data_IF_879492081991
#
_entry.id   IF_879492081991
#
_cell.length_a   1.000
_cell.length_b   1.000
_cell.length_c   1.000
_cell.angle_alpha   90.00
_cell.angle_beta   90.00
_cell.angle_gamma   90.00
#
_symmetry.space_group_name_H-M   'P 1'
#
loop_
_entity.id
_entity.type
_entity.pdbx_description
1 polymer ?
#
# COMPACT_ATOMS: atom_id res chain seq x y z
N UNK A 1 -18.18 14.59 -25.97
CA UNK A 1 -17.93 14.20 -24.67
C UNK A 1 -17.50 12.86 -24.63
N UNK A 2 -16.06 12.17 -24.61
CA UNK A 2 -15.97 10.89 -24.67
C UNK A 2 -16.57 10.42 -23.44
N UNK A 3 -16.81 9.50 -23.27
CA UNK A 3 -17.02 8.68 -21.94
C UNK A 3 -15.61 7.54 -22.09
N UNK A 4 -14.42 7.65 -21.10
CA UNK A 4 -13.40 6.67 -21.19
C UNK A 4 -14.02 5.65 -21.11
N UNK A 5 -13.81 4.44 -21.43
CA UNK A 5 -13.88 3.33 -21.46
C UNK A 5 -13.20 2.84 -20.13
N UNK A 6 -14.09 2.53 -19.33
CA UNK A 6 -14.08 1.77 -18.10
C UNK A 6 -13.20 0.17 -18.41
N UNK A 7 -11.71 0.60 -17.72
CA UNK A 7 -11.17 -0.86 -18.03
C UNK A 7 -11.35 -2.16 -17.91
N UNK A 8 -11.70 -3.12 -18.91
CA UNK A 8 -12.62 -4.30 -18.33
C UNK A 8 -11.32 -5.20 -17.38
N UNK A 9 -11.97 -5.68 -16.71
CA UNK A 9 -11.28 -6.50 -15.35
C UNK A 9 -9.93 -7.38 -15.95
N UNK A 10 -10.09 -7.67 -17.17
CA UNK A 10 -9.16 -8.41 -18.12
C UNK A 10 -7.66 -7.00 -18.13
N UNK A 11 -8.00 -5.94 -18.61
CA UNK A 11 -7.32 -4.74 -17.75
C UNK A 11 -6.18 -4.37 -17.43
N UNK A 12 -7.23 -4.83 -16.26
CA UNK A 12 -6.46 -4.53 -14.24
C UNK A 12 -5.91 -5.73 -14.00
N UNK A 13 -5.83 -6.94 -14.73
CA UNK A 13 -5.33 -8.16 -14.37
C UNK A 13 -4.06 -8.13 -15.05
N UNK A 14 -4.12 -7.84 -16.65
CA UNK A 14 -2.94 -7.57 -17.34
C UNK A 14 -1.84 -6.90 -16.70
N UNK A 15 -2.54 -5.47 -16.14
CA UNK A 15 -1.69 -4.24 -15.41
C UNK A 15 -1.00 -5.08 -14.43
N UNK A 16 -1.52 -5.78 -13.40
CA UNK A 16 -0.98 -6.59 -12.08
C UNK A 16 0.47 -7.38 -12.55
N UNK A 17 -0.45 -8.23 -13.79
CA UNK A 17 0.67 -9.57 -14.20
C UNK A 17 2.11 -8.44 -14.87
N UNK A 18 1.98 -7.20 -15.65
CA UNK A 18 2.90 -6.70 -15.92
C UNK A 18 3.80 -6.46 -15.18
N UNK A 19 3.31 -5.44 -13.77
CA UNK A 19 3.60 -5.20 -12.46
C UNK A 19 4.92 -6.06 -11.87
N UNK A 20 3.86 -7.91 -11.78
CA UNK A 20 4.34 -8.67 -10.93
C UNK A 20 5.96 -9.14 -11.50
N UNK A 21 5.50 -9.22 -13.22
CA UNK A 21 7.03 -9.84 -13.91
C UNK A 21 8.06 -8.18 -13.79
N UNK A 22 7.80 -7.35 -13.62
CA UNK A 22 8.92 -6.69 -14.03
C UNK A 22 9.82 -6.13 -13.01
N UNK A 23 8.41 -6.40 -11.33
CA UNK A 23 9.18 -6.36 -10.75
C UNK A 23 9.84 -7.27 -9.30
N UNK A 24 9.34 -8.65 -10.12
CA UNK A 24 9.47 -9.79 -9.06
C UNK A 24 8.73 -9.73 -7.93
N UNK A 25 7.20 -9.62 -7.56
CA UNK A 25 6.98 -9.48 -6.77
C UNK A 25 5.43 -10.65 -6.71
N UNK A 26 4.77 -11.40 -6.38
CA UNK A 26 3.97 -12.20 -6.50
C UNK A 26 2.91 -11.92 -6.72
N UNK A 27 2.14 -12.74 -7.96
CA UNK A 27 0.99 -11.76 -8.74
C UNK A 27 -0.11 -12.33 -7.90
N UNK A 28 -0.45 -13.42 -7.03
CA UNK A 28 -1.38 -13.93 -6.42
C UNK A 28 -1.48 -12.68 -5.17
N UNK A 29 -0.62 -12.16 -4.82
CA UNK A 29 -0.35 -11.07 -3.44
C UNK A 29 -1.39 -9.65 -3.87
N UNK A 30 -0.34 -9.08 -5.22
CA UNK A 30 -1.15 -8.17 -5.77
C UNK A 30 -2.30 -7.97 -5.93
N UNK A 31 -2.54 -9.22 -7.21
CA UNK A 31 -4.22 -9.20 -7.09
C UNK A 31 -5.02 -9.39 -6.25
N UNK A 32 -4.61 -10.44 -4.87
CA UNK A 32 -5.19 -9.72 -3.61
C UNK A 32 -5.42 -8.67 -2.62
N UNK A 33 -4.44 -8.24 -3.05
CA UNK A 33 -3.85 -6.64 -2.37
C UNK A 33 -5.19 -5.66 -3.30
N UNK A 34 -5.45 -5.80 -4.25
CA UNK A 34 -6.16 -4.78 -5.39
C UNK A 34 -7.46 -4.97 -5.10
N UNK A 35 -8.24 -6.35 -4.70
CA UNK A 35 -9.29 -6.67 -4.67
C UNK A 35 -9.70 -6.49 -3.04
N UNK A 36 -9.00 -6.53 -2.31
CA UNK A 36 -9.58 -6.21 -0.92
C UNK A 36 -9.43 -4.62 -0.89
N UNK A 37 -8.67 -3.91 -1.61
CA UNK A 37 -8.46 -2.04 -1.29
C UNK A 37 -9.63 -1.33 -2.07
N UNK A 38 -9.86 -2.19 -3.31
CA UNK A 38 -10.79 -1.67 -3.96
C UNK A 38 -11.76 -1.91 -5.10
N UNK A 39 -11.57 -3.77 -4.56
CA UNK A 39 -12.52 -4.86 -5.33
C UNK A 39 -11.97 -4.82 -7.19
N UNK A 40 -10.74 -4.52 -7.34
CA UNK A 40 -10.27 -4.34 -8.68
C UNK A 40 -10.59 -3.04 -9.28
N UNK A 41 -11.26 -2.27 -8.90
CA UNK A 41 -11.41 -0.79 -9.66
C UNK A 41 -10.69 0.28 -9.29
N UNK A 42 -9.94 0.31 -10.34
CA UNK A 42 -9.03 1.50 -10.85
C UNK A 42 -9.01 3.08 -10.10
N UNK A 43 -10.59 3.31 -10.24
CA UNK A 43 -11.03 4.56 -10.12
C UNK A 43 -11.44 4.77 -8.77
N UNK A 44 -11.35 4.03 -7.94
CA UNK A 44 -11.84 4.04 -6.58
C UNK A 44 -11.23 5.04 -5.98
N UNK A 45 -12.07 6.12 -5.04
CA UNK A 45 -11.66 7.14 -3.89
C UNK A 45 -12.50 6.76 -2.75
N UNK A 46 -11.35 6.65 -1.28
CA UNK A 46 -11.85 6.77 -0.16
C UNK A 46 -12.41 7.59 0.36
N UNK A 47 -13.95 8.17 0.99
CA UNK A 47 -14.65 8.70 1.50
C UNK A 47 -13.78 9.86 2.35
N UNK A 48 -12.84 8.95 3.19
CA UNK A 48 -12.62 9.75 4.63
C UNK A 48 -11.22 10.34 4.58
N UNK A 49 -10.55 9.59 3.67
CA UNK A 49 -9.03 10.42 3.20
C UNK A 49 -8.15 10.15 2.04
N UNK A 50 -7.40 10.23 1.66
CA UNK A 50 -6.57 10.74 0.50
C UNK A 50 -6.41 9.48 -0.22
N UNK A 51 -6.49 8.60 0.02
CA UNK A 51 -6.36 7.22 -0.51
C UNK A 51 -7.18 6.86 -2.03
N UNK A 52 -5.99 6.25 -2.67
CA UNK A 52 -6.81 6.47 -4.07
C UNK A 52 -6.47 4.98 -5.06
N UNK A 53 -6.98 4.90 -6.30
CA UNK A 53 -7.04 4.02 -7.43
C UNK A 53 -6.54 2.63 -6.60
N UNK A 54 -6.37 2.14 -7.38
CA UNK A 54 -6.50 0.08 -7.60
C UNK A 54 -6.14 -0.44 -5.93
N UNK A 55 -4.86 0.25 -5.83
CA UNK A 55 -4.32 -0.14 -4.19
C UNK A 55 -4.08 0.84 -3.13
N UNK A 56 -5.30 1.79 -3.51
CA UNK A 56 -5.64 2.60 -2.38
C UNK A 56 -4.53 3.51 -2.04
N UNK A 57 -3.27 3.95 -2.70
CA UNK A 57 -2.12 4.78 -1.97
C UNK A 57 -2.67 6.01 -1.49
N UNK A 58 -2.35 6.13 -0.41
CA UNK A 58 -2.55 7.71 0.08
C UNK A 58 -1.44 8.65 -0.34
N UNK A 59 -2.03 9.92 -0.69
CA UNK A 59 -0.76 11.00 -0.82
C UNK A 59 0.29 10.59 -0.55
N UNK A 60 1.09 10.66 0.71
CA UNK A 60 2.74 10.88 1.11
C UNK A 60 3.60 9.33 0.57
N UNK A 61 2.39 8.18 0.58
CA UNK A 61 3.38 7.07 -0.05
C UNK A 61 3.35 7.13 -1.29
N UNK A 62 2.12 7.69 -1.93
CA UNK A 62 2.10 7.50 -3.52
C UNK A 62 3.38 8.18 -4.04
N UNK A 63 3.89 9.53 -4.08
CA UNK A 63 4.54 10.56 -4.37
C UNK A 63 6.06 10.11 -3.50
N UNK A 64 6.21 9.08 -2.60
CA UNK A 64 7.15 9.24 -1.92
C UNK A 64 7.59 7.50 -3.18
N UNK A 65 7.05 6.70 -3.23
CA UNK A 65 7.57 5.56 -4.50
C UNK A 65 7.56 6.15 -5.91
N UNK A 66 6.85 7.06 -5.79
CA UNK A 66 7.24 7.82 -7.38
C UNK A 66 8.15 7.99 -7.86
N UNK A 67 8.95 9.15 -6.96
CA UNK A 67 9.93 9.70 -6.81
C UNK A 67 11.47 8.81 -6.62
N UNK A 68 11.07 7.79 -5.64
CA UNK A 68 12.17 6.84 -5.78
C UNK A 68 12.20 5.58 -6.64
N UNK A 69 10.95 5.29 -7.46
CA UNK A 69 11.59 4.60 -8.43
C UNK A 69 10.48 4.41 -9.69
N UNK A 70 9.82 5.79 -9.42
CA UNK A 70 9.10 6.37 -10.98
C UNK A 70 10.42 6.23 -12.53
N UNK A 71 11.44 6.71 -11.72
CA UNK A 71 12.20 6.91 -13.43
C UNK A 71 12.96 5.43 -14.13
N UNK A 72 12.70 4.38 -12.94
CA UNK A 72 12.68 3.01 -13.62
C UNK A 72 12.16 2.45 -14.43
N UNK A 73 10.41 3.23 -14.36
CA UNK A 73 9.50 2.45 -15.32
C UNK A 73 8.65 4.00 -16.43
N UNK A 74 9.37 4.76 -16.82
CA UNK A 74 9.29 5.09 -17.31
C UNK A 74 8.75 6.68 -16.91
N UNK A 75 7.88 6.79 -15.80
CA UNK A 75 7.48 8.15 -14.91
C UNK A 75 8.42 9.56 -14.72
N UNK A 76 9.98 9.20 -14.96
CA UNK A 76 10.53 10.04 -14.71
C UNK A 76 10.40 11.35 -14.73
N UNK A 77 9.57 11.97 -15.52
CA UNK A 77 8.67 12.97 -15.78
C UNK A 77 8.00 13.28 -14.73
N UNK A 78 7.35 12.61 -13.81
CA UNK A 78 6.37 12.99 -12.79
C UNK A 78 7.36 12.88 -11.23
N UNK A 79 8.12 11.66 -11.47
CA UNK A 79 9.52 11.74 -10.38
C UNK A 79 9.78 13.28 -10.30
N UNK A 80 10.45 13.75 -11.18
CA UNK A 80 11.06 15.21 -11.10
C UNK A 80 10.37 16.32 -10.90
N UNK A 81 8.46 16.43 -11.26
CA UNK A 81 8.10 17.41 -10.52
C UNK A 81 7.83 16.51 -8.27
N UNK A 82 8.24 16.18 -8.34
CA UNK A 82 8.32 15.83 -6.79
C UNK A 82 9.33 16.22 -5.74
N UNK A 83 9.45 17.11 -4.57
CA UNK A 83 10.52 17.24 -3.80
C UNK A 83 10.26 17.10 -2.42
N UNK A 84 11.06 17.31 -1.62
CA UNK A 84 11.32 16.76 -0.52
C UNK A 84 11.04 18.31 0.54
N UNK A 85 10.00 18.62 0.95
CA UNK A 85 10.06 19.99 2.13
C UNK A 85 10.89 19.57 3.66
N UNK A 86 10.84 20.91 3.81
CA UNK A 86 11.87 20.77 5.09
C UNK A 86 11.29 20.04 6.32
N UNK A 87 9.94 20.18 6.09
CA UNK A 87 9.42 19.18 7.36
C UNK A 87 9.27 17.70 6.49
N UNK A 88 9.85 17.07 6.02
CA UNK A 88 10.80 15.54 5.34
C UNK A 88 9.23 15.37 4.50
N UNK A 89 7.87 16.02 4.60
CA UNK A 89 7.17 15.99 3.71
C UNK A 89 7.13 15.60 1.99
N UNK A 90 6.76 14.57 1.37
CA UNK A 90 6.68 15.03 -0.10
C UNK A 90 6.04 16.13 -1.14
N UNK A 91 6.22 16.55 -1.94
CA UNK A 91 5.27 18.04 -2.40
C UNK A 91 5.53 17.88 -3.71
N UNK A 92 4.61 18.56 -4.38
CA UNK A 92 4.30 18.87 -5.62
C UNK A 92 3.31 20.53 -6.00
N UNK A 93 3.76 21.10 -6.87
CA UNK A 93 3.93 22.33 -6.85
C UNK A 93 2.59 22.79 -8.28
N UNK A 94 1.64 23.28 -7.48
CA UNK A 94 0.78 24.26 -8.40
C UNK A 94 -0.14 23.06 -9.09
N UNK A 95 -0.36 23.38 -10.13
CA UNK A 95 -1.52 22.29 -10.97
C UNK A 95 -0.83 20.84 -11.04
N UNK A 96 0.38 20.85 -11.14
CA UNK A 96 1.19 19.62 -11.24
C UNK A 96 0.85 18.51 -10.89
N UNK A 97 0.64 18.99 -9.58
CA UNK A 97 -0.25 17.71 -8.22
C UNK A 97 -1.02 16.84 -8.77
N UNK A 98 -2.23 17.44 -9.20
CA UNK A 98 -3.09 17.06 -9.81
C UNK A 98 -2.43 15.61 -10.44
N UNK A 99 -1.84 16.24 -11.36
CA UNK A 99 -1.54 15.26 -12.58
C UNK A 99 -0.34 13.94 -12.05
N UNK A 100 0.26 14.49 -10.98
CA UNK A 100 1.09 13.02 -10.41
C UNK A 100 -0.01 12.40 -9.45
N UNK A 101 -0.85 12.73 -8.57
CA UNK A 101 -1.48 12.02 -8.00
C UNK A 101 -2.70 11.47 -8.41
N UNK A 102 -3.35 11.99 -9.91
CA UNK A 102 -3.74 11.73 -11.20
C UNK A 102 -3.69 10.29 -11.13
N UNK A 103 -2.25 9.78 -11.69
CA UNK A 103 -1.50 9.28 -12.01
C UNK A 103 -1.80 7.15 -11.47
N UNK A 104 -2.51 8.00 -10.03
CA UNK A 104 -2.91 6.32 -9.10
C UNK A 104 -3.98 5.90 -9.63
N UNK A 105 -4.93 6.09 -10.56
CA UNK A 105 -6.05 5.99 -11.78
C UNK A 105 -5.09 5.17 -12.53
N UNK A 106 -4.19 5.28 -12.95
CA UNK A 106 -3.70 4.65 -14.18
C UNK A 106 -3.60 3.10 -13.52
N UNK A 107 -4.03 2.01 -14.68
CA UNK A 107 -3.64 0.39 -13.28
C UNK A 107 -2.50 -0.02 -13.57
N UNK A 108 -1.78 0.37 -14.55
CA UNK A 108 -0.32 -0.01 -14.62
C UNK A 108 0.84 0.71 -13.77
N UNK A 109 0.79 2.10 -13.73
CA UNK A 109 1.53 3.17 -12.71
C UNK A 109 0.81 2.69 -11.37
N UNK A 110 0.12 2.50 -11.36
CA UNK A 110 -0.53 2.26 -9.85
C UNK A 110 -0.12 0.70 -9.47
N UNK A 111 0.04 -0.57 -10.37
CA UNK A 111 0.28 -1.89 -10.33
C UNK A 111 1.63 -1.82 -9.71
N UNK A 112 2.49 -1.06 -10.99
CA UNK A 112 3.93 -0.98 -10.81
C UNK A 112 4.68 -0.42 -9.56
N UNK A 113 3.90 0.78 -9.17
CA UNK A 113 4.41 1.58 -7.82
C UNK A 113 4.17 0.20 -6.36
N UNK A 114 2.90 -0.14 -6.58
CA UNK A 114 2.33 -1.37 -5.68
C UNK A 114 3.47 -2.47 -5.42
N UNK A 115 3.69 -2.85 -6.51
CA UNK A 115 5.17 -3.72 -6.76
C UNK A 115 6.32 -3.62 -6.02
N UNK A 116 6.63 -1.88 -6.58
CA UNK A 116 7.83 -1.69 -5.65
C UNK A 116 7.59 -1.12 -4.62
N UNK A 117 6.69 -0.83 -4.02
CA UNK A 117 6.37 -0.69 -2.54
C UNK A 117 6.54 -1.73 -1.55
N UNK A 118 5.66 -3.17 -2.08
CA UNK A 118 6.23 -4.79 -1.49
C UNK A 118 7.35 -4.94 -1.63
N UNK A 119 7.76 -4.69 -2.81
CA UNK A 119 9.19 -5.09 -2.52
C UNK A 119 10.17 -4.24 -1.82
N UNK A 120 10.83 -2.94 -1.54
CA UNK A 120 10.70 -2.15 -0.61
C UNK A 120 10.09 -2.53 0.77
N UNK A 121 9.40 -3.39 0.86
CA UNK A 121 8.98 -3.28 2.53
C UNK A 121 9.24 -4.93 2.73
N UNK A 122 9.57 -5.35 1.66
CA UNK A 122 9.95 -6.90 1.88
C UNK A 122 11.47 -6.99 2.63
N UNK A 123 11.89 -6.00 2.05
CA UNK A 123 13.27 -5.58 2.02
C UNK A 123 13.55 -5.43 3.44
N UNK A 124 12.91 -4.08 4.14
CA UNK A 124 12.54 -3.41 4.98
C UNK A 124 12.64 -4.52 6.51
N UNK A 125 11.40 -5.48 5.87
CA UNK A 125 10.86 -6.22 7.11
C UNK A 125 11.87 -7.47 7.20
N UNK A 126 12.67 -7.80 6.69
CA UNK A 126 13.46 -8.69 5.96
C UNK A 126 14.87 -8.00 7.05
N UNK A 127 15.39 -6.93 6.69
CA UNK A 127 16.34 -6.49 7.72
C UNK A 127 16.13 -5.79 9.00
N UNK A 128 14.95 -5.86 9.18
CA UNK A 128 14.92 -5.46 10.51
C UNK A 128 13.70 -6.59 11.75
N UNK A 129 13.86 -7.57 10.93
CA UNK A 129 13.22 -8.67 11.97
C UNK A 129 13.99 -9.87 11.55
N UNK A 130 14.95 -10.05 10.44
CA UNK A 130 15.97 -11.15 10.07
C UNK A 130 15.05 -12.51 9.70
N UNK A 131 13.42 -12.03 9.56
CA UNK A 131 12.73 -13.72 8.86
C UNK A 131 12.26 -12.61 7.49
N UNK A 132 11.91 -13.85 6.64
CA UNK A 132 10.86 -13.78 5.10
C UNK A 132 9.82 -13.33 6.06
N UNK A 133 9.35 -12.28 4.93
CA UNK A 133 7.69 -11.38 5.59
C UNK A 133 6.57 -12.54 4.61
N UNK A 134 5.86 -12.59 5.35
CA UNK A 134 4.68 -13.50 4.90
C UNK A 134 3.86 -12.36 3.88
N UNK A 135 2.55 -13.11 3.62
CA UNK A 135 1.63 -12.62 2.73
C UNK A 135 1.07 -11.17 3.54
N UNK A 136 0.49 -12.20 5.16
CA UNK A 136 0.16 -11.02 5.87
C UNK A 136 0.85 -9.77 6.35
N UNK A 137 2.60 -10.04 6.65
CA UNK A 137 2.61 -9.19 7.07
C UNK A 137 3.31 -8.14 5.82
N UNK A 138 3.07 -8.27 4.77
CA UNK A 138 3.19 -7.43 3.52
C UNK A 138 1.86 -6.96 3.46
N UNK A 139 0.83 -7.05 3.90
CA UNK A 139 -0.16 -6.55 3.68
C UNK A 139 -0.36 -5.14 5.16
N UNK A 140 0.00 -6.01 6.49
CA UNK A 140 0.16 -4.91 7.42
C UNK A 140 0.98 -3.90 7.11
N UNK A 141 1.93 -4.07 6.05
CA UNK A 141 3.05 -3.15 5.87
C UNK A 141 2.35 -2.02 4.97
N UNK A 142 1.44 -2.45 4.36
CA UNK A 142 0.29 -1.29 3.30
C UNK A 142 -0.40 -0.89 4.30
N UNK A 143 -0.65 -0.72 5.39
CA UNK A 143 -1.61 -0.30 5.71
C UNK A 143 -1.43 0.77 7.22
N UNK A 144 -0.08 -0.52 8.38
CA UNK A 144 0.57 0.17 9.38
C UNK A 144 1.98 0.64 8.87
N UNK A 145 2.80 0.70 7.67
CA UNK A 145 4.22 1.07 7.13
C UNK A 145 5.12 -0.10 7.59
N UNK A 146 5.89 0.38 6.70
CA UNK A 146 6.98 -0.80 7.14
C UNK A 146 7.76 -1.06 8.54
N UNK A 147 7.42 0.03 9.43
CA UNK A 147 8.27 0.26 11.13
C UNK A 147 6.90 -0.26 11.26
N UNK A 148 5.76 -0.19 11.43
CA UNK A 148 4.66 -0.74 11.91
C UNK A 148 4.21 -2.40 11.93
N UNK A 149 4.65 -2.80 10.81
CA UNK A 149 4.35 -4.33 10.19
C UNK A 149 5.28 -4.81 10.84
N UNK A 150 6.58 -4.33 11.32
CA UNK A 150 7.99 -5.34 11.97
C UNK A 150 7.61 -5.08 13.44
N UNK A 151 7.12 -4.44 13.81
CA UNK A 151 6.58 -4.70 15.22
C UNK A 151 5.44 -5.33 15.05
N UNK A 152 4.49 -5.32 14.40
CA UNK A 152 3.71 -6.57 14.69
C UNK A 152 4.20 -7.69 15.04
N UNK A 153 4.87 -7.84 13.69
CA UNK A 153 5.76 -9.22 13.67
C UNK A 153 6.84 -9.58 14.73
N UNK A 154 7.24 -8.85 15.52
CA UNK A 154 8.04 -8.49 16.86
C UNK A 154 7.37 -9.38 17.95
N UNK A 155 6.07 -8.28 17.92
CA UNK A 155 5.08 -8.81 18.61
C UNK A 155 4.32 -9.99 18.84
N UNK A 156 4.03 -10.88 17.51
CA UNK A 156 3.86 -11.83 17.58
C UNK A 156 4.75 -12.79 18.14
N UNK A 157 6.15 -12.79 17.96
CA UNK A 157 7.47 -13.71 18.78
C UNK A 157 7.26 -13.48 20.08
N UNK A 158 6.82 -12.00 20.95
CA UNK A 158 6.90 -12.21 22.13
C UNK A 158 5.78 -11.95 23.03
N UNK A 159 4.36 -11.58 22.34
CA UNK A 159 3.25 -11.48 23.07
C UNK A 159 2.29 -11.50 22.19
N UNK A 160 2.34 -12.89 22.15
CA UNK A 160 1.02 -12.96 20.57
C UNK A 160 -0.55 -12.88 21.62
N UNK A 161 -0.51 -12.76 22.75
CA UNK A 161 -1.68 -12.74 23.22
C UNK A 161 -2.03 -11.12 23.66
N UNK A 162 -1.13 -10.47 23.20
CA UNK A 162 -1.42 -9.23 24.44
C UNK A 162 -2.79 -8.41 23.15
N UNK A 163 -3.29 -7.51 23.46
CA UNK A 163 -4.12 -6.28 22.82
C UNK A 163 -3.30 -5.62 21.94
N UNK A 164 -3.84 -5.85 20.63
CA UNK A 164 -3.03 -5.13 19.09
C UNK A 164 -3.23 -4.20 19.54
N UNK A 165 -4.46 -3.48 19.89
CA UNK A 165 -4.73 -2.04 20.05
C UNK A 165 -4.26 -1.09 20.45
N UNK A 166 -3.78 -1.65 21.94
CA UNK A 166 -3.08 -1.45 23.12
C UNK A 166 -1.34 -0.65 22.12
N UNK A 167 -1.21 -1.83 21.62
CA UNK A 167 0.70 -1.03 20.93
C UNK A 167 0.51 -0.49 19.46
N UNK A 168 -0.88 -0.35 18.92
CA UNK A 168 -1.08 0.23 17.60
C UNK A 168 -2.32 1.10 17.90
N UNK A 169 -2.66 2.31 19.24
CA UNK A 169 -3.81 2.82 19.17
C UNK A 169 -4.08 3.64 18.00
N UNK A 170 -3.21 4.39 17.05
CA UNK A 170 -3.39 5.14 15.60
C UNK A 170 -4.62 4.41 14.95
N UNK A 171 -3.54 3.01 14.53
CA UNK A 171 -4.25 1.82 13.34
C UNK A 171 -5.48 1.37 14.23
N UNK A 172 -5.79 1.15 15.31
CA UNK A 172 -6.80 0.65 15.72
C UNK A 172 -7.82 1.80 15.50
N UNK A 173 -7.80 2.93 16.15
CA UNK A 173 -8.74 3.93 15.57
C UNK A 173 -8.85 4.25 13.91
N UNK A 174 -7.99 3.82 13.20
CA UNK A 174 -8.55 3.93 12.17
C UNK A 174 -8.86 2.53 11.24
N UNK A 175 -8.85 1.61 11.77
CA UNK A 175 -8.87 0.13 11.02
C UNK A 175 -9.95 -0.80 12.17
N UNK A 176 -10.95 -0.49 12.91
CA UNK A 176 -11.98 -1.04 13.91
C UNK A 176 -11.96 -2.71 13.94
N UNK A 177 -12.34 -2.61 12.44
CA UNK A 177 -12.71 -4.13 11.71
C UNK A 177 -11.49 -5.28 12.20
N UNK A 178 -10.55 -4.63 11.86
CA UNK A 178 -9.26 -5.50 11.76
C UNK A 178 -8.76 -5.42 13.49
N UNK A 179 -9.02 -4.36 14.44
CA UNK A 179 -7.86 -4.40 15.85
C UNK A 179 -9.38 -4.80 16.83
N UNK A 180 -10.49 -4.71 16.51
CA UNK A 180 -11.73 -5.49 17.22
C UNK A 180 -12.31 -6.22 16.49
N UNK A 181 -13.10 -7.30 17.63
CA UNK A 181 -13.98 -8.31 17.64
C UNK A 181 -15.07 -8.66 18.82
N UNK A 182 -16.71 -8.46 18.25
CA UNK A 182 -17.21 -8.69 19.40
C UNK A 182 -17.66 -7.53 20.65
N UNK A 183 -17.36 -6.32 19.84
CA UNK A 183 -16.86 -5.48 21.49
C UNK A 183 -15.47 -5.42 21.91
N UNK A 184 -14.87 -6.46 21.67
CA UNK A 184 -13.43 -6.35 22.31
C UNK A 184 -12.24 -6.33 21.65
N UNK A 185 -10.86 -5.88 22.15
CA UNK A 185 -9.83 -5.93 21.64
C UNK A 185 -9.06 -7.28 20.75
N UNK A 186 -8.86 -7.28 19.57
CA UNK A 186 -8.12 -8.24 18.91
C UNK A 186 -6.88 -8.42 19.99
N UNK A 187 -6.05 -9.76 20.01
CA UNK A 187 -5.00 -9.93 20.39
C UNK A 187 -4.41 -9.48 19.19
N UNK A 188 -2.86 -9.81 19.52
CA UNK A 188 -1.73 -9.43 18.39
C UNK A 188 -1.63 -10.81 17.38
N UNK A 189 -2.38 -12.28 17.78
CA UNK A 189 -2.32 -13.02 16.86
C UNK A 189 -3.65 -13.42 15.80
N UNK A 190 -4.38 -12.58 16.83
CA UNK A 190 -5.70 -12.64 16.17
C UNK A 190 -5.87 -11.21 14.62
N UNK A 191 -4.59 -10.64 14.96
CA UNK A 191 -4.79 -9.44 13.96
C UNK A 191 -4.21 -9.96 12.96
N UNK A 192 -3.08 -10.18 13.40
CA UNK A 192 -2.03 -11.22 12.36
C UNK A 192 -2.87 -12.42 11.43
N UNK A 193 -3.44 -13.19 12.09
CA UNK A 193 -4.28 -14.09 11.46
C UNK A 193 -5.20 -13.87 10.20
N UNK A 194 -5.61 -12.39 10.62
CA UNK A 194 -6.90 -12.11 9.84
C UNK A 194 -6.19 -10.96 8.54
N UNK A 195 -4.96 -11.12 8.46
CA UNK A 195 -4.37 -10.24 7.66
C UNK A 195 -3.64 -11.58 6.84
N UNK A 196 -3.76 -12.35 7.07
CA UNK A 196 -3.58 -13.91 5.88
C UNK A 196 -4.15 -13.96 4.54
#
# INVERSE_FOLDING_TARGET
MSVGAIPSSGGVEAAIRRASNAVGVDFDFLMKTARRESALNPSAKAPTSSAAGLFQFIEQTWLGTVKKHGAQHGYGQYADLIRRGSDGRWRVDGSARNVVLDLRFDPQAASTMAAELTASNAAYLRGRTGKEPGAGDLYAAHFLGPAGAASLMEAMDRYPGASAASLFPDAARANRSIFYRDGRAATVAEVHANLQ
#
